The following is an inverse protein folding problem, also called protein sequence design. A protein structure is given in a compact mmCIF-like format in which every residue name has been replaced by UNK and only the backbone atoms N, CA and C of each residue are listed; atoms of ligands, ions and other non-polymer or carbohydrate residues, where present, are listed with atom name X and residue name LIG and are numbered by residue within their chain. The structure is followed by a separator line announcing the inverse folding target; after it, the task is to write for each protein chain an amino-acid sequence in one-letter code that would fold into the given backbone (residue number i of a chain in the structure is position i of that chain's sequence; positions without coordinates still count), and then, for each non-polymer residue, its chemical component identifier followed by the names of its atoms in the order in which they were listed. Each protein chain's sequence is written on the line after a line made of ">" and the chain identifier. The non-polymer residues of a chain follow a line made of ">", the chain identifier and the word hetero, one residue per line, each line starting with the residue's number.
data_IF_664016687464
#
_entry.id   IF_664016687464
#
_cell.length_a   1.000
_cell.length_b   1.000
_cell.length_c   1.000
_cell.angle_alpha   90.00
_cell.angle_beta   90.00
_cell.angle_gamma   90.00
#
_symmetry.space_group_name_H-M   'P 1'
#
loop_
_entity.id
_entity.type
_entity.pdbx_description
1 polymer ?
#
# COMPACT_ATOMS: atom_id res chain seq x y z
N UNK A 1 6.70 5.24 -6.86
CA UNK A 1 6.07 6.28 -7.63
C UNK A 1 4.91 6.86 -6.41
N UNK A 2 4.43 7.89 -6.79
CA UNK A 2 2.92 8.47 -5.61
C UNK A 2 1.95 8.96 -6.20
N UNK A 3 0.58 8.67 -6.07
CA UNK A 3 -0.41 9.10 -6.78
C UNK A 3 -1.19 9.62 -5.60
N UNK A 4 -1.46 10.73 -5.69
CA UNK A 4 -2.52 11.11 -4.77
C UNK A 4 -3.87 12.00 -5.50
N UNK A 5 -4.75 11.28 -5.34
CA UNK A 5 -6.18 11.90 -5.96
C UNK A 5 -6.84 12.42 -4.67
N UNK A 6 -7.99 13.68 -5.66
CA UNK A 6 -8.83 14.50 -4.37
C UNK A 6 -9.64 13.73 -4.05
N UNK A 7 -10.13 13.95 -2.50
CA UNK A 7 -10.98 13.43 -1.55
C UNK A 7 -11.93 13.16 -2.48
N UNK A 8 -12.92 11.60 -2.45
CA UNK A 8 -14.09 11.61 -3.37
C UNK A 8 -13.51 11.12 -4.88
N UNK A 9 -12.97 11.47 -5.14
CA UNK A 9 -12.41 11.03 -6.88
C UNK A 9 -11.89 10.07 -7.15
N UNK A 10 -12.67 8.50 -6.84
CA UNK A 10 -12.01 7.13 -6.90
C UNK A 10 -12.18 6.55 -8.38
N UNK A 11 -12.69 7.37 -9.29
CA UNK A 11 -12.90 6.99 -10.49
C UNK A 11 -11.76 6.39 -11.70
N UNK A 12 -10.98 7.55 -11.49
CA UNK A 12 -9.36 7.10 -11.93
C UNK A 12 -8.65 5.71 -11.47
N UNK A 13 -9.17 4.87 -10.78
CA UNK A 13 -8.96 3.89 -9.61
C UNK A 13 -10.04 2.71 -9.99
N UNK A 14 -10.84 2.90 -10.43
CA UNK A 14 -11.92 2.43 -10.60
C UNK A 14 -11.84 0.65 -11.99
N UNK A 15 -12.72 0.44 -12.47
CA UNK A 15 -12.37 -1.09 -13.12
C UNK A 15 -12.24 -0.36 -14.57
N UNK A 16 -12.72 1.02 -14.80
CA UNK A 16 -13.24 1.78 -16.45
C UNK A 16 -12.19 2.93 -16.21
N UNK A 17 -11.36 3.03 -14.78
CA UNK A 17 -10.47 4.13 -15.12
C UNK A 17 -9.27 4.03 -15.79
N UNK A 18 -8.69 5.09 -16.09
CA UNK A 18 -7.55 4.97 -16.39
C UNK A 18 -6.00 5.14 -16.03
N UNK A 19 -6.13 5.30 -14.53
CA UNK A 19 -4.91 5.32 -14.11
C UNK A 19 -4.48 4.06 -13.70
N UNK A 20 -5.10 2.74 -14.01
CA UNK A 20 -5.13 1.13 -13.71
C UNK A 20 -4.40 1.13 -15.14
N UNK A 21 -4.74 1.68 -15.96
CA UNK A 21 -4.08 1.45 -17.20
C UNK A 21 -2.40 1.56 -17.48
N UNK A 22 -2.62 3.34 -17.02
CA UNK A 22 -1.65 4.06 -17.21
C UNK A 22 -0.26 3.37 -16.01
N UNK A 23 -0.78 3.12 -14.87
CA UNK A 23 0.18 2.62 -13.70
C UNK A 23 1.06 1.11 -14.30
N UNK A 24 -0.05 0.64 -14.86
CA UNK A 24 0.11 -0.56 -15.64
C UNK A 24 1.22 -0.67 -16.52
N UNK A 25 1.00 0.09 -17.45
CA UNK A 25 1.50 0.08 -18.66
C UNK A 25 2.70 0.81 -18.34
N UNK A 26 3.06 1.99 -17.46
CA UNK A 26 4.40 2.98 -17.11
C UNK A 26 4.95 1.47 -16.22
N UNK A 27 5.02 0.88 -15.56
CA UNK A 27 5.30 -0.09 -14.53
C UNK A 27 5.96 -1.13 -15.46
N UNK A 28 5.43 -1.67 -16.24
CA UNK A 28 5.88 -3.13 -17.38
C UNK A 28 6.79 -1.99 -18.31
N UNK A 29 6.32 -1.22 -18.61
CA UNK A 29 7.84 -0.52 -19.92
C UNK A 29 8.71 -0.01 -19.09
N UNK A 30 9.03 0.83 -17.63
CA UNK A 30 9.96 0.41 -16.83
C UNK A 30 10.77 -0.67 -16.30
N UNK A 31 10.06 -1.90 -16.32
CA UNK A 31 10.71 -3.44 -15.58
C UNK A 31 11.46 -3.57 -17.14
N UNK A 32 10.93 -3.78 -18.14
CA UNK A 32 11.81 -4.35 -19.52
C UNK A 32 12.72 -3.17 -20.09
N UNK A 33 12.45 -2.12 -19.37
CA UNK A 33 13.84 -1.44 -19.76
C UNK A 33 15.25 -1.82 -18.78
N UNK A 34 14.71 -2.18 -17.31
CA UNK A 34 15.98 -2.47 -16.83
C UNK A 34 16.29 -3.86 -16.77
N UNK A 35 15.15 -4.71 -17.27
CA UNK A 35 15.68 -5.86 -17.35
C UNK A 35 16.69 -5.82 -18.66
N UNK A 36 16.89 -5.12 -19.68
CA UNK A 36 17.35 -4.79 -20.96
C UNK A 36 18.54 -4.28 -20.70
N UNK A 37 18.70 -3.11 -20.24
CA UNK A 37 19.37 -2.05 -19.52
C UNK A 37 20.31 -2.38 -18.42
N UNK A 38 19.93 -3.34 -17.64
CA UNK A 38 20.27 -3.32 -16.20
C UNK A 38 21.60 -4.00 -16.73
N UNK A 39 23.16 -3.66 -15.57
CA UNK A 39 23.85 -4.98 -15.81
C UNK A 39 23.30 -5.67 -14.58
N UNK A 40 23.88 -7.66 -14.66
CA UNK A 40 24.20 -8.02 -13.24
C UNK A 40 24.24 -7.83 -12.51
N UNK A 41 25.66 -6.41 -12.31
CA UNK A 41 25.43 -6.38 -11.04
C UNK A 41 24.55 -5.37 -9.89
N UNK A 42 23.72 -4.63 -10.96
CA UNK A 42 22.91 -4.09 -9.98
C UNK A 42 21.26 -4.25 -10.35
N UNK A 43 21.13 -5.02 -9.22
CA UNK A 43 18.91 -4.77 -9.32
C UNK A 43 18.05 -3.68 -9.22
N UNK A 44 17.66 -3.56 -10.16
CA UNK A 44 16.70 -1.95 -10.17
C UNK A 44 15.54 -2.33 -9.45
N UNK A 45 15.27 -1.86 -8.51
CA UNK A 45 13.64 -2.44 -7.76
C UNK A 45 12.85 -1.15 -8.35
N UNK A 46 11.73 -1.48 -8.21
CA UNK A 46 10.23 -0.65 -8.80
C UNK A 46 9.36 -0.21 -7.29
N UNK A 47 9.14 0.31 -6.93
CA UNK A 47 8.07 0.41 -5.62
C UNK A 47 7.31 1.69 -6.08
N UNK A 48 5.84 1.42 -5.29
CA UNK A 48 4.83 2.80 -5.66
C UNK A 48 4.85 2.86 -4.11
N UNK A 49 4.03 4.30 -3.71
CA UNK A 49 3.58 4.51 -2.56
C UNK A 49 2.45 4.50 -1.86
N UNK A 50 1.33 3.70 -2.45
CA UNK A 50 -0.05 4.16 -2.98
C UNK A 50 -0.84 4.58 -1.54
N UNK A 51 -2.21 5.33 -1.29
CA UNK A 51 -2.40 5.12 0.11
C UNK A 51 -3.74 3.79 0.15
N UNK A 52 -3.48 3.08 1.19
CA UNK A 52 -4.12 2.25 1.89
C UNK A 52 -5.81 2.06 0.42
N UNK A 53 -6.76 3.23 1.22
CA UNK A 53 -7.90 2.75 0.26
C UNK A 53 -7.61 2.43 -1.29
N UNK A 54 -6.77 2.80 -1.52
CA UNK A 54 -6.31 2.41 -3.12
C UNK A 54 -6.36 1.05 -3.89
N UNK A 55 -6.47 0.28 -2.97
CA UNK A 55 -6.00 -1.20 -2.84
C UNK A 55 -7.24 -1.71 -2.14
N UNK A 56 -8.35 -1.19 -1.56
CA UNK A 56 -9.71 -1.78 -0.94
C UNK A 56 -11.11 -1.06 -2.07
N UNK A 57 -12.26 -1.34 -1.12
CA UNK A 57 -13.18 -1.50 -2.04
C UNK A 57 -13.27 0.29 -2.55
N UNK A 58 -12.81 1.21 -1.80
CA UNK A 58 -13.11 2.79 -2.42
C UNK A 58 -12.91 2.78 -3.76
N UNK A 59 -11.54 2.24 -3.95
CA UNK A 59 -11.14 2.28 -5.64
C UNK A 59 -12.60 2.05 -6.38
N UNK A 60 -13.20 1.29 -5.80
CA UNK A 60 -14.36 0.92 -6.60
C UNK A 60 -15.74 1.50 -6.58
N UNK A 61 -15.68 2.36 -5.69
CA UNK A 61 -17.36 3.55 -5.47
C UNK A 61 -17.91 3.17 -4.00
N UNK A 62 -17.39 2.25 -3.18
CA UNK A 62 -17.17 1.75 -1.44
C UNK A 62 -17.87 0.80 -1.83
N UNK A 63 -18.08 -0.18 -0.30
CA UNK A 63 -18.37 -1.22 0.39
C UNK A 63 -19.40 -2.27 -0.40
N UNK A 64 -20.24 -1.56 -1.23
CA UNK A 64 -21.32 -2.18 -1.47
C UNK A 64 -21.17 -3.08 -3.15
N UNK A 65 -19.87 -2.45 -3.46
CA UNK A 65 -19.32 -3.06 -4.74
C UNK A 65 -18.54 -4.80 -4.41
N UNK A 66 -18.14 -4.99 -2.94
CA UNK A 66 -17.94 -6.05 -2.72
C UNK A 66 -16.16 -6.56 -3.35
N UNK A 67 -15.66 -5.62 -4.08
CA UNK A 67 -14.59 -5.44 -5.30
C UNK A 67 -13.59 -5.22 -4.53
N UNK A 68 -12.18 -5.31 -5.33
CA UNK A 68 -11.16 -4.67 -4.78
C UNK A 68 -10.54 -4.19 -5.82
N UNK A 69 -10.41 -2.79 -6.35
CA UNK A 69 -9.52 -2.00 -8.11
C UNK A 69 -8.16 -1.39 -7.46
N UNK A 70 -8.11 -0.37 -8.00
CA UNK A 70 -6.79 0.36 -7.96
C UNK A 70 -5.69 -0.39 -8.27
N UNK A 71 -4.87 -0.51 -6.80
CA UNK A 71 -3.02 -0.93 -6.75
C UNK A 71 -3.75 -2.44 -6.73
N UNK A 72 -4.74 -2.66 -6.23
CA UNK A 72 -5.16 -4.35 -6.26
C UNK A 72 -4.84 -5.24 -7.72
N UNK A 73 -5.63 -3.92 -8.71
CA UNK A 73 -5.40 -4.39 -9.85
C UNK A 73 -4.13 -4.38 -10.58
N UNK A 74 -3.92 -3.31 -10.53
CA UNK A 74 -2.50 -2.91 -10.67
C UNK A 74 -1.21 -3.48 -11.01
N UNK A 75 -1.06 -4.18 -9.51
CA UNK A 75 -0.36 -5.51 -8.63
C UNK A 75 -0.42 -6.51 -10.39
N UNK A 76 -1.77 -6.61 -9.88
CA UNK A 76 -2.10 -8.60 -10.54
C UNK A 76 -1.88 -8.33 -12.55
N UNK A 77 -2.17 -6.83 -13.20
CA UNK A 77 -1.59 -6.70 -14.18
C UNK A 77 -0.37 -6.51 -14.84
N UNK A 78 0.70 -5.77 -13.55
CA UNK A 78 1.87 -5.67 -13.74
C UNK A 78 2.63 -6.91 -12.90
N UNK A 79 2.23 -7.99 -12.92
CA UNK A 79 3.29 -8.98 -12.17
C UNK A 79 4.53 -9.46 -12.85
N UNK A 80 5.12 -9.16 -11.77
CA UNK A 80 6.83 -9.07 -11.62
C UNK A 80 7.38 -8.09 -12.32
N UNK A 81 6.54 -6.58 -12.67
CA UNK A 81 7.31 -5.43 -12.99
C UNK A 81 7.18 -4.59 -11.67
N UNK A 82 6.52 -4.81 -10.44
CA UNK A 82 6.60 -4.24 -9.33
C UNK A 82 6.72 -4.68 -8.19
N UNK A 83 8.25 -4.61 -7.21
CA UNK A 83 8.39 -5.48 -6.31
C UNK A 83 7.81 -4.96 -5.19
N UNK A 84 7.48 -4.37 -4.61
CA UNK A 84 6.59 -4.25 -3.49
C UNK A 84 5.80 -2.61 -3.42
N UNK A 85 4.83 -2.33 -2.51
CA UNK A 85 4.35 -1.40 -2.41
C UNK A 85 4.56 -0.64 -0.87
N UNK A 86 4.94 0.84 -1.01
CA UNK A 86 4.96 1.06 0.76
C UNK A 86 3.59 2.01 0.94
N UNK A 87 2.51 0.74 1.40
CA UNK A 87 0.95 1.38 1.81
C UNK A 87 0.98 2.56 2.67
N UNK A 88 0.45 3.46 2.73
CA UNK A 88 0.53 4.34 3.37
C UNK A 88 -0.36 4.25 3.97
N UNK A 89 -0.74 4.03 5.47
CA UNK A 89 -1.80 3.74 6.17
C UNK A 89 -1.88 4.81 7.23
N UNK A 90 -1.97 6.41 6.69
CA UNK A 90 -1.98 7.18 7.55
C UNK A 90 -2.74 8.49 6.37
N UNK A 91 -3.47 9.14 7.51
CA UNK A 91 -4.15 10.65 6.70
C UNK A 91 -5.21 10.09 5.84
N UNK A 92 -5.80 8.97 6.31
CA UNK A 92 -7.36 8.62 5.81
C UNK A 92 -8.62 8.71 7.13
N UNK A 93 -8.51 9.69 7.95
CA UNK A 93 -9.54 10.20 8.86
C UNK A 93 -8.72 9.05 10.93
N UNK A 94 -9.69 10.23 11.19
CA UNK A 94 -9.71 10.09 12.88
C UNK A 94 -9.47 8.45 12.92
N UNK A 95 -8.74 7.88 14.33
CA UNK A 95 -9.15 6.56 14.64
C UNK A 95 -8.49 5.44 13.48
N UNK A 96 -8.15 5.71 12.07
CA UNK A 96 -8.03 4.80 10.86
C UNK A 96 -6.87 4.47 11.09
N UNK A 97 -6.49 2.81 10.48
CA UNK A 97 -5.30 2.20 11.09
C UNK A 97 -4.35 2.62 12.01
N UNK A 98 -5.14 2.75 13.21
CA UNK A 98 -4.27 2.59 14.62
C UNK A 98 -3.79 1.58 15.36
N UNK A 99 -4.69 0.38 14.79
CA UNK A 99 -4.71 -0.54 15.87
C UNK A 99 -4.23 -1.86 15.07
N UNK A 100 -3.65 -2.65 15.25
CA UNK A 100 -3.09 -4.20 14.91
C UNK A 100 -4.41 -4.85 13.78
N UNK A 101 -5.29 -4.82 14.03
CA UNK A 101 -6.13 -5.16 13.91
C UNK A 101 -7.16 -4.71 12.21
N UNK A 102 -6.82 -3.31 12.35
CA UNK A 102 -6.99 -2.18 11.38
C UNK A 102 -5.88 -2.96 10.31
N UNK A 103 -4.72 -2.75 10.52
CA UNK A 103 -3.27 -3.10 9.81
C UNK A 103 -3.30 -4.35 9.58
N UNK A 104 -3.50 -5.22 9.92
CA UNK A 104 -2.95 -6.79 9.54
C UNK A 104 -4.27 -7.44 9.21
N UNK A 105 -5.16 -7.37 9.98
CA UNK A 105 -6.10 -8.46 10.11
C UNK A 105 -7.50 -8.40 9.25
N UNK A 106 -8.14 -6.88 9.48
CA UNK A 106 -9.12 -6.81 8.55
C UNK A 106 -9.46 -5.13 8.95
N UNK A 107 -10.15 -4.61 7.89
CA UNK A 107 -10.38 -3.07 8.07
C UNK A 107 -11.45 -3.20 8.59
N UNK A 108 -12.05 -2.47 9.61
CA UNK A 108 -13.56 -1.86 10.04
C UNK A 108 -14.44 -0.63 9.63
N UNK A 109 -13.48 0.46 9.46
CA UNK A 109 -13.67 1.37 8.89
C UNK A 109 -14.11 1.37 7.41
N UNK A 110 -14.96 2.36 7.06
CA UNK A 110 -15.52 2.31 5.71
C UNK A 110 -14.55 2.26 4.82
N UNK A 111 -13.64 3.09 4.85
CA UNK A 111 -12.19 3.33 4.57
C UNK A 111 -11.02 2.74 4.11
N UNK A 112 -11.38 2.31 5.09
CA UNK A 112 -10.43 0.75 4.98
C UNK A 112 -10.75 -0.69 4.96
N UNK A 113 -11.90 -1.20 4.72
CA UNK A 113 -12.72 -2.10 4.11
C UNK A 113 -11.66 -2.92 2.88
N UNK A 114 -10.93 -4.15 3.04
CA UNK A 114 -10.00 -4.92 2.60
C UNK A 114 -8.94 -3.98 1.93
N UNK A 115 -8.54 -3.37 3.04
CA UNK A 115 -6.77 -2.78 2.80
C UNK A 115 -5.92 -3.51 4.06
N UNK A 116 -6.54 -3.95 4.79
CA UNK A 116 -5.32 -5.10 6.06
C UNK A 116 -5.24 -5.84 5.23
N UNK A 117 -3.49 -6.25 5.29
CA UNK A 117 -2.23 -6.84 5.62
C UNK A 117 -2.81 -8.31 5.00
N UNK A 118 -3.60 -8.68 5.30
CA UNK A 118 -3.93 -10.30 5.20
C UNK A 118 -5.39 -10.41 4.58
N UNK A 119 -5.83 -9.36 4.27
CA UNK A 119 -7.17 -8.95 3.15
C UNK A 119 -6.40 -8.95 1.63
N UNK A 120 -5.21 -7.70 1.79
CA UNK A 120 -4.90 -7.63 0.13
C UNK A 120 -3.83 -8.77 -0.23
N UNK A 121 -3.49 -9.80 0.89
CA UNK A 121 -3.14 -10.86 0.59
C UNK A 121 -4.05 -12.31 0.20
N UNK A 122 -4.98 -11.99 0.46
CA UNK A 122 -6.02 -12.91 -0.32
C UNK A 122 -6.97 -12.44 -0.96
N UNK A 123 -6.31 -11.30 -1.72
CA UNK A 123 -6.61 -10.46 -2.98
C UNK A 123 -5.52 -10.49 -4.22
N UNK A 124 -4.24 -11.12 -3.50
CA UNK A 124 -3.37 -11.66 -4.34
C UNK A 124 -2.28 -10.97 -4.39
N UNK A 125 -1.69 -10.03 -3.55
CA UNK A 125 -0.71 -9.25 -3.63
C UNK A 125 -0.03 -10.03 -1.92
N UNK A 126 1.30 -10.53 -2.61
CA UNK A 126 2.30 -11.47 -1.55
C UNK A 126 3.15 -10.63 -0.41
N UNK A 127 2.96 -11.59 0.55
CA UNK A 127 3.05 -10.21 1.78
C UNK A 127 4.50 -9.88 1.80
N UNK A 128 5.55 -10.43 1.21
CA UNK A 128 6.75 -9.55 0.93
C UNK A 128 6.79 -8.64 -0.21
N UNK A 129 5.62 -8.33 -0.79
CA UNK A 129 5.33 -6.72 -1.71
C UNK A 129 4.37 -6.19 -0.82
N UNK A 130 3.88 -6.16 0.35
CA UNK A 130 3.29 -5.06 1.17
C UNK A 130 4.06 -4.46 2.28
N UNK A 131 4.28 -3.33 2.05
CA UNK A 131 5.35 -2.91 3.28
C UNK A 131 4.13 -1.82 3.81
N UNK A 132 4.15 -1.63 5.11
CA UNK A 132 3.55 -1.18 6.30
C UNK A 132 4.26 -0.02 6.31
N UNK A 133 3.26 1.57 5.67
CA UNK A 133 3.47 3.03 5.73
C UNK A 133 3.48 3.34 6.99
N UNK A 134 3.95 4.18 7.57
CA UNK A 134 3.47 5.12 9.01
C UNK A 134 3.85 6.22 8.72
N UNK A 135 3.90 7.32 9.46
CA UNK A 135 4.49 8.95 10.02
C UNK A 135 5.46 8.62 10.96
N UNK A 136 6.56 9.05 11.12
CA UNK A 136 7.42 8.70 11.84
C UNK A 136 7.13 9.11 13.44
N UNK A 137 6.51 10.42 13.02
CA UNK A 137 6.04 11.25 14.25
C UNK A 137 4.84 11.80 14.25
N UNK A 138 3.82 11.83 15.43
CA UNK A 138 2.75 12.61 15.16
C UNK A 138 2.60 14.07 13.90
N UNK A 139 3.53 14.54 14.31
CA UNK A 139 3.40 15.87 12.77
C UNK A 139 3.54 15.77 11.79
N UNK A 140 4.18 14.74 11.05
CA UNK A 140 4.71 14.04 9.92
C UNK A 140 3.18 13.59 8.76
N UNK A 141 2.22 13.56 9.92
CA UNK A 141 0.98 13.22 9.10
C UNK A 141 -0.10 13.58 9.97
N UNK A 142 -1.43 13.98 9.13
CA UNK A 142 -2.82 14.75 9.97
C UNK A 142 -3.11 13.37 11.01
N UNK A 143 -3.21 12.10 10.62
CA UNK A 143 -3.91 10.94 11.05
C UNK A 143 -3.00 9.58 11.07
N UNK A 144 -3.29 8.41 11.61
CA UNK A 144 -2.62 7.28 11.76
C UNK A 144 -1.53 6.83 12.15
N UNK A 145 -0.73 7.70 12.94
CA UNK A 145 -0.01 7.53 14.22
C UNK A 145 0.11 6.23 14.79
N UNK A 146 1.42 5.76 15.23
CA UNK A 146 1.59 4.80 15.71
C UNK A 146 2.73 4.60 16.42
N UNK A 147 3.29 4.98 17.58
CA UNK A 147 4.15 4.58 18.65
C UNK A 147 4.78 4.16 18.06
N UNK A 148 6.43 3.76 18.01
CA UNK A 148 7.63 2.78 17.57
C UNK A 148 7.42 1.07 18.19
N UNK A 149 6.90 1.30 19.79
CA UNK A 149 6.71 0.13 20.31
C UNK A 149 5.64 -0.38 19.82
N UNK A 150 4.27 -0.04 19.98
CA UNK A 150 3.19 -0.70 19.42
C UNK A 150 3.21 -0.87 18.03
N UNK A 151 4.03 -0.77 16.77
CA UNK A 151 4.05 -1.06 15.72
C UNK A 151 5.19 -1.54 15.35
N UNK A 152 6.47 -1.97 16.41
CA UNK A 152 7.11 -2.98 16.67
C UNK A 152 6.50 -4.40 17.30
N UNK A 153 5.72 -4.02 17.69
CA UNK A 153 4.62 -5.45 18.63
C UNK A 153 3.54 -5.66 17.49
N UNK A 154 3.04 -5.30 16.83
CA UNK A 154 2.29 -5.09 15.67
C UNK A 154 3.23 -6.01 14.62
N UNK A 155 4.62 -5.84 13.80
CA UNK A 155 5.30 -6.41 13.08
C UNK A 155 5.31 -7.65 13.67
N UNK A 156 6.04 -7.93 14.60
CA UNK A 156 6.10 -9.38 15.51
C UNK A 156 5.04 -10.12 15.33
N UNK A 157 3.81 -9.65 15.57
CA UNK A 157 2.54 -10.56 15.42
C UNK A 157 2.57 -11.27 14.39
N UNK A 158 2.67 -9.89 13.54
CA UNK A 158 2.03 -10.31 12.08
C UNK A 158 2.97 -11.49 11.44
N UNK A 159 4.40 -10.90 11.84
CA UNK A 159 5.24 -12.14 11.26
C UNK A 159 5.12 -13.46 11.89
N UNK A 160 4.70 -13.46 13.18
CA UNK A 160 4.18 -14.85 13.85
C UNK A 160 2.42 -15.56 13.68
N UNK A 161 1.94 -14.68 13.26
CA UNK A 161 0.43 -15.01 12.96
C UNK A 161 0.07 -15.48 11.49
N UNK A 162 1.09 -14.39 11.21
CA UNK A 162 0.16 -14.59 9.39
C UNK A 162 1.00 -15.25 8.29
N UNK A 163 2.62 -14.80 8.84
CA UNK A 163 4.19 -15.24 8.40
C UNK A 163 4.22 -14.31 7.44
N UNK A 164 3.80 -12.87 7.35
CA UNK A 164 3.93 -11.59 7.11
C UNK A 164 5.59 -10.85 6.99
N UNK A 165 6.09 -10.34 5.67
CA UNK A 165 7.71 -10.42 5.51
C UNK A 165 7.41 -9.33 5.16
N UNK A 166 6.84 -8.10 4.64
CA UNK A 166 7.00 -7.22 3.84
C UNK A 166 7.73 -5.80 4.23
N UNK A 167 7.81 -6.06 5.90
CA UNK A 167 8.29 -4.82 6.16
C UNK A 167 8.01 -3.39 6.44
N UNK A 168 8.72 -2.50 6.80
CA UNK A 168 8.02 -0.82 7.45
C UNK A 168 8.53 0.38 6.92
N UNK A 169 7.81 1.16 6.12
CA UNK A 169 8.50 2.63 5.31
C UNK A 169 7.78 3.48 6.79
N UNK A 170 8.49 4.40 6.29
CA UNK A 170 8.40 5.81 7.82
C UNK A 170 8.33 7.20 6.56
N UNK A 171 7.29 7.92 7.32
CA UNK A 171 6.67 9.27 6.18
C UNK A 171 7.35 10.38 7.57
N UNK A 172 8.62 10.77 7.63
CA UNK A 172 9.49 10.56 6.67
C UNK A 172 10.98 10.54 7.31
N UNK A 173 11.91 10.64 6.86
CA UNK A 173 13.53 10.75 7.14
C UNK A 173 13.59 12.12 7.51
N UNK A 174 13.72 12.69 8.57
CA UNK A 174 14.11 14.23 9.28
C UNK A 174 16.09 13.84 9.62
N UNK A 175 16.97 14.44 8.62
CA UNK A 175 18.48 14.33 9.57
C UNK A 175 18.14 15.22 10.69
N UNK A 176 17.63 16.14 11.44
CA UNK A 176 17.98 16.59 12.76
C UNK A 176 17.02 15.75 13.61
N UNK A 177 16.50 14.72 13.45
CA UNK A 177 15.90 13.59 13.96
C UNK A 177 16.21 12.23 13.53
N UNK A 178 17.12 11.65 13.54
CA UNK A 178 17.48 10.46 12.91
C UNK A 178 16.57 8.98 13.56
#
# INVERSE_FOLDING_TARGET
>A
FDLELSPGNWQPLSKDGNAIEWLTTCSTAARAYFDTNGNSSNTYYISHAPQAPYLGVWACGGVDSGCAYGYTEVYKRSKGAIDWFNIQYYNQGQGVYTTYDEIFIKGSHPIGIKTAVKELNANGIPFDAIVVGKPKTTGDASTGFVDGNDLNNFVAKAKSQLGWNGGTMFWMWDPANP
#
